data_IF_560493258293
#
_entry.id   IF_560493258293
#
_cell.length_a   1.000
_cell.length_b   1.000
_cell.length_c   1.000
_cell.angle_alpha   90.00
_cell.angle_beta   90.00
_cell.angle_gamma   90.00
#
_symmetry.space_group_name_H-M   'P 1'
#
loop_
_entity.id
_entity.type
_entity.pdbx_description
1 polymer ?
#
# COMPACT_ATOMS: atom_id res chain seq x y z
N UNK A 1 18.41 10.74 -15.56
CA UNK A 1 18.71 9.68 -15.09
C UNK A 1 17.11 8.35 -15.54
N UNK A 2 17.41 7.95 -15.91
CA UNK A 2 15.99 7.24 -16.58
C UNK A 2 16.27 5.51 -15.73
N UNK A 3 15.60 5.39 -14.91
CA UNK A 3 15.61 3.92 -13.94
C UNK A 3 15.15 3.29 -15.07
N UNK A 4 16.13 2.07 -15.17
CA UNK A 4 16.19 1.09 -16.53
C UNK A 4 14.76 0.29 -15.64
N UNK A 5 14.00 0.24 -16.36
CA UNK A 5 12.76 -1.02 -16.01
C UNK A 5 13.17 -2.38 -15.99
N UNK A 6 13.29 -3.43 -15.44
CA UNK A 6 13.81 -5.05 -15.53
C UNK A 6 12.59 -5.61 -16.26
N UNK A 7 12.64 -6.56 -16.57
CA UNK A 7 11.60 -7.64 -16.70
C UNK A 7 10.67 -7.56 -16.38
N UNK A 8 9.44 -7.00 -16.76
CA UNK A 8 7.65 -7.42 -16.51
C UNK A 8 6.96 -8.47 -16.63
N UNK A 9 6.86 -9.35 -15.65
CA UNK A 9 6.05 -10.32 -15.79
C UNK A 9 4.26 -9.80 -16.08
N UNK A 10 3.68 -10.36 -16.79
CA UNK A 10 2.33 -9.81 -16.65
C UNK A 10 1.43 -11.42 -16.80
N UNK A 11 0.90 -11.20 -15.25
CA UNK A 11 0.31 -12.74 -15.02
C UNK A 11 -1.59 -11.77 -14.77
N UNK A 12 -2.41 -12.90 -15.96
CA UNK A 12 -3.91 -12.67 -15.38
C UNK A 12 -4.40 -13.75 -14.48
N UNK A 13 -4.95 -12.88 -13.65
CA UNK A 13 -5.46 -13.72 -12.49
C UNK A 13 -7.12 -13.67 -12.57
N UNK A 14 -7.99 -14.89 -12.04
CA UNK A 14 -9.34 -14.93 -11.97
C UNK A 14 -9.39 -14.98 -10.63
N UNK A 15 -10.11 -13.88 -9.87
CA UNK A 15 -10.43 -14.28 -8.44
C UNK A 15 -12.04 -14.37 -8.28
N UNK A 16 -12.35 -15.20 -7.27
CA UNK A 16 -13.83 -15.16 -7.02
C UNK A 16 -14.05 -14.82 -5.50
N UNK A 17 -14.46 -13.81 -4.99
CA UNK A 17 -14.66 -12.90 -3.78
C UNK A 17 -16.01 -13.89 -3.03
N UNK A 18 -15.98 -13.92 -2.06
CA UNK A 18 -16.66 -14.20 -1.38
C UNK A 18 -17.13 -13.47 -0.05
N UNK A 19 -18.51 -12.72 -0.33
CA UNK A 19 -19.01 -12.26 0.93
C UNK A 19 -18.83 -12.59 2.64
N UNK A 20 -19.01 -11.85 3.39
CA UNK A 20 -18.24 -12.48 4.82
C UNK A 20 -16.96 -12.61 5.01
N UNK A 21 -16.35 -12.76 3.95
CA UNK A 21 -14.93 -13.05 4.17
C UNK A 21 -14.16 -12.00 4.04
N UNK A 22 -14.06 -11.67 2.58
CA UNK A 22 -13.31 -10.83 1.74
C UNK A 22 -14.32 -9.49 1.52
N UNK A 23 -14.54 -9.00 2.27
CA UNK A 23 -15.74 -7.68 2.54
C UNK A 23 -15.16 -6.23 2.21
N UNK A 24 -13.96 -6.59 2.66
CA UNK A 24 -13.09 -5.20 2.37
C UNK A 24 -12.39 -4.60 0.85
N UNK A 25 -12.01 -6.48 0.00
CA UNK A 25 -11.81 -6.46 -1.24
C UNK A 25 -12.77 -6.07 -2.16
N UNK A 26 -14.13 -6.48 -1.39
CA UNK A 26 -15.52 -6.17 -2.31
C UNK A 26 -15.18 -4.71 -2.35
N UNK A 27 -15.37 -4.26 -1.02
CA UNK A 27 -15.81 -3.11 -1.19
C UNK A 27 -14.86 -2.11 -1.64
N UNK A 28 -13.32 -2.39 -1.48
CA UNK A 28 -11.98 -1.71 -2.66
C UNK A 28 -12.56 -2.13 -4.28
N UNK A 29 -12.92 -3.34 -5.10
CA UNK A 29 -13.33 -3.36 -6.27
C UNK A 29 -14.52 -2.52 -6.77
N UNK A 30 -15.79 -2.59 -6.01
CA UNK A 30 -16.73 -1.93 -6.31
C UNK A 30 -16.81 0.09 -5.79
N UNK A 31 -15.80 0.43 -5.09
CA UNK A 31 -15.80 1.79 -4.41
C UNK A 31 -14.69 2.49 -5.63
N UNK A 32 -13.47 1.34 -6.14
CA UNK A 32 -12.92 2.38 -7.20
C UNK A 32 -13.39 3.34 -7.84
N UNK A 33 -12.34 4.41 -8.07
CA UNK A 33 -13.00 5.28 -9.18
C UNK A 33 -12.66 4.58 -10.50
N UNK A 34 -13.43 5.43 -11.37
CA UNK A 34 -13.29 4.44 -12.76
C UNK A 34 -11.89 5.15 -13.27
N UNK A 35 -11.50 3.79 -13.92
CA UNK A 35 -9.75 3.73 -14.34
C UNK A 35 -9.06 3.65 -13.13
N UNK A 36 -9.58 3.78 -11.70
CA UNK A 36 -8.25 3.76 -10.56
C UNK A 36 -8.00 2.20 -10.27
N UNK A 37 -8.89 1.05 -10.43
CA UNK A 37 -8.80 0.19 -9.46
C UNK A 37 -7.73 -0.60 -10.13
N UNK A 38 -7.01 -0.45 -10.88
CA UNK A 38 -5.71 -1.35 -11.47
C UNK A 38 -4.85 -0.85 -10.12
N UNK A 39 -4.62 0.74 -9.83
CA UNK A 39 -3.56 1.34 -9.00
C UNK A 39 -4.27 0.77 -7.38
N UNK A 40 -5.32 0.75 -6.99
CA UNK A 40 -6.14 0.75 -5.62
C UNK A 40 -5.24 -0.73 -5.34
N UNK A 41 -5.71 -2.00 -6.81
CA UNK A 41 -5.26 -3.31 -6.25
C UNK A 41 -3.70 -3.42 -6.23
N UNK A 42 -3.27 -2.75 -6.55
CA UNK A 42 -1.74 -3.15 -6.77
C UNK A 42 -0.98 -2.36 -5.50
N UNK A 43 -1.87 -1.13 -4.99
CA UNK A 43 -1.51 -0.46 -3.14
C UNK A 43 -1.80 -1.73 -2.70
N UNK A 44 -3.29 -1.75 -2.43
CA UNK A 44 -3.44 -3.27 -1.61
C UNK A 44 -2.76 -4.36 -1.74
N UNK A 45 -1.82 -4.51 -2.61
CA UNK A 45 -1.02 -6.02 -2.63
C UNK A 45 0.47 -5.81 -2.27
N UNK A 46 0.71 -4.65 -2.27
CA UNK A 46 1.66 -3.89 -1.82
C UNK A 46 1.88 -4.16 -0.14
N UNK A 47 0.62 -2.92 0.43
CA UNK A 47 0.62 -2.45 1.64
C UNK A 47 -0.70 -3.18 2.59
N UNK A 48 -1.35 -3.87 1.95
CA UNK A 48 -2.53 -4.64 2.49
C UNK A 48 -3.69 -3.94 2.48
N UNK A 49 -4.97 -4.44 2.51
CA UNK A 49 -6.40 -4.05 2.32
C UNK A 49 -6.63 -2.90 3.25
N UNK A 50 -5.99 -3.35 4.72
CA UNK A 50 -6.36 -2.76 6.17
C UNK A 50 -5.32 -1.86 6.57
N UNK A 51 -4.47 -1.04 5.64
CA UNK A 51 -4.05 0.37 6.40
C UNK A 51 -5.06 1.16 5.64
N UNK A 52 -6.38 1.17 6.67
CA UNK A 52 -6.66 2.56 6.99
C UNK A 52 -5.94 3.65 5.92
N UNK A 53 -6.56 4.08 4.71
CA UNK A 53 -5.63 5.50 4.27
C UNK A 53 -5.30 6.56 5.97
N UNK A 54 -3.84 6.56 5.21
CA UNK A 54 -3.33 7.85 6.66
C UNK A 54 -3.84 8.75 5.60
N UNK A 55 -5.08 9.15 6.44
CA UNK A 55 -5.49 10.71 5.94
C UNK A 55 -4.09 11.54 5.89
N UNK A 56 -3.71 12.29 4.71
CA UNK A 56 -2.67 13.24 4.87
C UNK A 56 -3.22 14.50 5.50
N UNK A 57 -3.08 14.52 6.55
CA UNK A 57 -3.25 15.81 6.83
C UNK A 57 -3.18 15.45 9.00
N UNK A 58 -1.86 15.84 9.41
CA UNK A 58 -1.96 15.45 10.58
C UNK A 58 -0.38 15.30 10.75
N UNK A 59 0.91 15.69 10.97
CA UNK A 59 2.16 15.54 10.92
C UNK A 59 1.66 14.47 12.66
N UNK A 60 2.68 13.80 13.31
CA UNK A 60 2.46 13.41 14.30
C UNK A 60 3.78 12.59 14.14
N UNK A 61 4.84 12.81 14.97
CA UNK A 61 6.14 12.96 14.90
C UNK A 61 6.55 11.15 14.66
N UNK A 62 8.13 10.91 13.99
CA UNK A 62 8.59 9.88 13.84
C UNK A 62 9.64 9.98 15.07
N UNK A 63 9.65 8.99 16.10
CA UNK A 63 10.09 9.50 17.13
C UNK A 63 11.67 9.52 16.43
N UNK A 64 12.58 10.78 16.68
CA UNK A 64 14.01 10.77 16.25
C UNK A 64 14.68 9.73 16.81
N UNK A 65 15.70 9.01 16.14
CA UNK A 65 16.14 7.96 16.65
C UNK A 65 17.64 8.68 17.71
N UNK A 66 17.50 9.26 18.93
CA UNK A 66 18.13 10.32 19.21
C UNK A 66 19.80 9.05 19.84
N UNK A 67 20.71 9.39 18.78
CA UNK A 67 21.96 8.95 18.49
C UNK A 67 22.87 9.30 19.99
N UNK A 68 22.76 10.15 20.55
CA UNK A 68 23.22 10.18 21.89
C UNK A 68 22.53 8.79 22.70
N UNK A 69 21.84 8.61 22.51
CA UNK A 69 21.35 7.35 23.23
C UNK A 69 22.40 6.49 23.04
N UNK A 70 22.78 5.60 21.56
CA UNK A 70 23.60 4.63 21.30
C UNK A 70 25.00 4.95 21.60
N UNK A 71 25.56 5.74 22.51
CA UNK A 71 27.06 6.16 22.99
C UNK A 71 28.22 5.96 21.95
N UNK A 72 27.75 6.53 20.51
CA UNK A 72 29.41 6.89 19.69
C UNK A 72 29.27 8.07 19.60
N UNK A 73 30.59 8.12 20.68
CA UNK A 73 31.01 10.04 20.58
C UNK A 73 32.35 10.25 19.36
N UNK A 74 31.73 11.00 18.68
CA UNK A 74 32.78 11.56 17.54
C UNK A 74 34.16 11.42 17.38
#
# INVERSE_FOLDING_TARGET
>A
MEAEQGPSLVITVRISLRHGRDDDLIALCTNAPRRGLASAIREAMRNGVNRKPSSQAGGEATPALDLQQLGFEL
#
